data_IF_299650871767
#
_entry.id   IF_299650871767
#
_cell.length_a   1.000
_cell.length_b   1.000
_cell.length_c   1.000
_cell.angle_alpha   90.00
_cell.angle_beta   90.00
_cell.angle_gamma   90.00
#
_symmetry.space_group_name_H-M   'P 1'
#
loop_
_entity.id
_entity.type
_entity.pdbx_description
1 polymer ?
#
# COMPACT_ATOMS: atom_id res chain seq x y z
N UNK A 1 27.71 41.88 6.06
CA UNK A 1 26.95 40.25 6.27
C UNK A 1 27.95 38.94 7.09
N UNK A 2 27.40 38.57 8.27
CA UNK A 2 28.02 37.80 8.94
C UNK A 2 28.18 36.11 8.27
N UNK A 3 29.24 35.22 8.23
CA UNK A 3 28.95 33.61 7.49
C UNK A 3 27.28 33.32 7.96
N UNK A 4 26.34 32.88 7.29
CA UNK A 4 25.18 32.50 7.37
C UNK A 4 25.60 31.28 8.59
N UNK A 5 26.68 30.78 8.74
CA UNK A 5 26.71 29.16 8.98
C UNK A 5 27.63 29.68 10.11
N UNK A 6 27.69 28.89 11.45
CA UNK A 6 28.15 29.20 12.97
C UNK A 6 28.88 27.83 13.30
N UNK A 7 30.13 27.67 13.69
CA UNK A 7 30.30 26.50 13.89
C UNK A 7 30.00 26.52 15.76
N UNK A 8 29.74 24.83 15.84
CA UNK A 8 29.33 24.81 17.17
C UNK A 8 29.58 23.39 17.41
N UNK A 9 29.90 23.03 18.98
CA UNK A 9 30.46 21.65 19.53
C UNK A 9 28.79 21.21 19.78
N UNK A 10 29.09 20.16 18.85
CA UNK A 10 27.97 18.84 19.52
C UNK A 10 28.03 18.66 21.24
N UNK A 11 26.30 18.96 21.71
CA UNK A 11 26.47 18.44 22.74
C UNK A 11 26.18 16.84 23.15
N UNK A 12 26.39 16.74 24.09
CA UNK A 12 25.78 15.43 24.36
C UNK A 12 24.84 14.75 25.18
N UNK A 13 23.92 14.32 23.99
CA UNK A 13 22.90 13.76 24.34
C UNK A 13 22.64 12.39 24.31
N UNK A 14 22.05 11.71 25.21
CA UNK A 14 21.92 9.95 25.25
C UNK A 14 20.17 9.63 24.58
N UNK A 15 19.74 9.69 23.57
CA UNK A 15 19.05 9.01 22.96
C UNK A 15 18.71 7.84 23.15
N UNK A 16 17.44 7.09 22.84
CA UNK A 16 17.37 5.41 22.64
C UNK A 16 18.04 5.11 21.32
N UNK A 17 18.44 4.21 20.80
CA UNK A 17 18.46 3.22 19.45
C UNK A 17 17.80 3.39 19.08
N UNK A 18 17.62 4.06 17.64
CA UNK A 18 16.46 3.72 16.61
C UNK A 18 16.81 2.22 15.81
N UNK A 19 17.69 1.81 15.33
CA UNK A 19 17.72 1.08 13.91
C UNK A 19 17.25 -0.36 15.00
N UNK A 20 17.53 -0.63 16.40
CA UNK A 20 16.91 -1.98 16.77
C UNK A 20 15.25 -1.88 16.61
N UNK A 21 14.70 -0.97 16.51
CA UNK A 21 12.72 -1.08 15.99
C UNK A 21 12.63 -1.22 14.83
N UNK A 22 13.09 -1.13 14.19
CA UNK A 22 13.03 -1.07 12.59
C UNK A 22 13.83 -2.40 11.99
N UNK A 23 14.85 -3.33 12.65
CA UNK A 23 15.55 -3.91 12.29
C UNK A 23 14.82 -5.15 11.33
N UNK A 24 13.94 -6.00 12.08
CA UNK A 24 13.11 -6.97 11.43
C UNK A 24 12.27 -6.91 9.77
N UNK A 25 11.72 -5.43 9.84
CA UNK A 25 11.07 -4.70 8.71
C UNK A 25 11.73 -4.79 7.62
N UNK A 26 12.89 -3.70 7.99
CA UNK A 26 14.32 -3.82 7.17
C UNK A 26 14.87 -4.86 6.87
N UNK A 27 14.94 -5.91 7.18
CA UNK A 27 15.33 -7.48 6.78
C UNK A 27 14.25 -8.16 5.54
N UNK A 28 13.04 -8.28 6.31
CA UNK A 28 11.84 -8.27 5.12
C UNK A 28 11.78 -7.65 3.93
N UNK A 29 12.49 -6.17 3.99
CA UNK A 29 12.35 -5.12 3.13
C UNK A 29 13.39 -5.98 2.03
N UNK A 30 14.31 -5.77 2.24
CA UNK A 30 15.34 -6.16 1.93
C UNK A 30 16.00 -7.65 1.52
N UNK A 31 15.00 -8.71 2.02
CA UNK A 31 14.95 -9.50 1.62
C UNK A 31 14.11 -10.02 0.14
N UNK A 32 13.16 -9.25 0.39
CA UNK A 32 11.72 -9.23 -1.08
C UNK A 32 12.21 -7.78 -2.15
N UNK A 33 13.44 -7.50 -1.91
CA UNK A 33 13.55 -5.65 -2.47
C UNK A 33 12.50 -5.13 -2.92
N UNK A 34 11.70 -4.76 -1.56
CA UNK A 34 10.58 -4.15 -1.72
C UNK A 34 10.69 -2.64 -1.13
N UNK A 35 10.74 -1.83 -1.63
CA UNK A 35 10.77 -0.20 -1.20
C UNK A 35 9.41 0.01 -0.22
N UNK A 36 9.94 0.94 0.41
CA UNK A 36 8.92 1.92 1.56
C UNK A 36 8.40 3.59 1.32
N UNK A 37 7.82 4.08 1.65
CA UNK A 37 7.37 5.19 1.80
C UNK A 37 6.88 5.62 3.04
N UNK A 38 7.33 6.86 3.87
CA UNK A 38 6.59 6.81 5.30
C UNK A 38 5.72 8.56 5.27
N UNK A 39 4.95 8.40 5.54
CA UNK A 39 3.55 9.46 5.71
C UNK A 39 3.49 9.63 7.14
N UNK A 40 4.04 10.71 8.47
CA UNK A 40 3.92 10.62 9.39
C UNK A 40 3.44 11.76 10.38
N UNK A 41 2.72 11.47 11.68
CA UNK A 41 2.20 12.76 12.10
C UNK A 41 2.31 13.53 13.29
N UNK A 42 2.11 12.63 14.25
CA UNK A 42 2.45 12.38 15.55
C UNK A 42 3.32 11.78 16.12
N UNK A 43 4.00 10.70 15.66
CA UNK A 43 5.56 10.48 15.67
C UNK A 43 6.93 11.20 15.06
N UNK A 44 6.55 12.16 14.28
CA UNK A 44 7.25 13.47 13.86
C UNK A 44 8.85 13.04 13.85
N UNK A 45 8.43 12.20 12.64
CA UNK A 45 9.77 11.61 11.97
C UNK A 45 10.73 10.20 12.72
N UNK A 46 10.18 9.72 13.40
CA UNK A 46 10.60 8.49 13.75
C UNK A 46 10.22 6.81 13.32
N UNK A 47 9.08 7.35 12.52
CA UNK A 47 9.38 6.12 11.62
C UNK A 47 10.29 5.86 10.77
N UNK A 48 10.37 6.57 9.96
CA UNK A 48 11.23 7.22 9.05
C UNK A 48 12.95 7.12 9.55
N UNK A 49 13.11 7.69 10.78
CA UNK A 49 14.36 7.83 10.96
C UNK A 49 14.43 6.34 11.60
N UNK A 50 14.36 5.76 12.18
CA UNK A 50 14.15 4.05 12.43
C UNK A 50 14.48 3.50 11.35
N UNK A 51 13.86 3.29 10.42
CA UNK A 51 14.06 2.92 9.22
C UNK A 51 15.09 3.21 8.40
N UNK A 52 15.81 4.29 8.66
CA UNK A 52 17.02 4.98 7.75
C UNK A 52 18.07 4.66 8.69
N UNK A 53 18.07 4.13 10.15
CA UNK A 53 19.11 4.18 10.77
C UNK A 53 19.58 2.55 10.78
N UNK A 54 18.77 1.90 10.17
CA UNK A 54 19.57 0.41 9.56
C UNK A 54 20.21 0.34 8.76
N UNK A 55 21.44 -0.25 8.94
CA UNK A 55 22.71 -0.14 7.63
C UNK A 55 22.42 -0.97 6.63
N UNK A 56 22.30 -0.24 5.18
CA UNK A 56 21.67 -0.71 4.10
C UNK A 56 19.94 0.03 3.26
N UNK A 57 20.04 1.15 4.53
CA UNK A 57 18.71 1.45 4.15
C UNK A 57 18.02 2.28 3.07
N UNK A 58 19.18 2.67 1.92
CA UNK A 58 19.23 3.05 0.51
C UNK A 58 18.48 1.76 -0.31
N UNK A 59 18.93 0.67 0.05
CA UNK A 59 17.40 -0.37 -0.46
C UNK A 59 16.48 -0.24 -0.53
N UNK A 60 15.57 0.50 0.53
CA UNK A 60 14.26 0.14 0.55
C UNK A 60 13.80 1.21 0.95
N UNK A 61 14.29 2.27 1.71
CA UNK A 61 13.70 3.92 1.57
C UNK A 61 13.46 4.55 0.99
N UNK A 62 12.79 5.24 0.26
CA UNK A 62 12.65 6.29 -0.96
C UNK A 62 11.90 7.39 -0.40
N UNK A 63 11.36 7.82 -0.03
CA UNK A 63 11.13 9.00 0.60
C UNK A 63 9.49 9.11 1.63
N UNK A 64 9.61 10.50 1.98
CA UNK A 64 8.42 10.51 3.73
C UNK A 64 8.35 12.12 3.79
N UNK A 65 7.53 12.20 4.93
CA UNK A 65 7.21 13.62 4.98
C UNK A 65 6.89 13.14 6.32
N UNK A 66 6.93 14.81 7.24
CA UNK A 66 5.89 15.24 8.25
C UNK A 66 5.28 15.62 8.22
N UNK A 67 3.85 15.83 8.46
CA UNK A 67 2.65 16.67 8.43
C UNK A 67 2.27 17.14 9.50
N UNK A 68 2.49 17.45 10.66
CA UNK A 68 2.04 17.84 11.87
C UNK A 68 0.37 18.65 12.07
N UNK A 69 0.30 19.21 11.32
CA UNK A 69 -0.69 20.84 11.09
C UNK A 69 -1.24 20.69 9.61
N UNK A 70 -3.03 19.94 10.08
CA UNK A 70 -3.83 19.45 8.93
C UNK A 70 -4.03 20.97 8.23
N UNK A 71 -4.10 22.01 8.94
CA UNK A 71 -4.22 23.25 7.69
C UNK A 71 -3.27 23.38 6.65
N UNK A 72 -1.72 22.95 6.71
CA UNK A 72 -0.71 23.22 6.14
C UNK A 72 -0.25 21.93 5.29
N UNK A 73 -1.02 20.83 5.63
CA UNK A 73 -0.81 19.61 5.63
C UNK A 73 -0.77 19.35 3.76
N UNK A 74 -2.11 20.13 2.74
CA UNK A 74 -1.65 20.51 1.75
C UNK A 74 -0.47 20.78 1.14
N UNK A 75 0.18 21.52 1.56
CA UNK A 75 1.69 22.23 0.92
C UNK A 75 2.53 20.92 0.89
N UNK A 76 2.33 20.00 1.54
CA UNK A 76 3.47 18.79 1.61
C UNK A 76 3.06 17.89 1.04
N UNK A 77 1.49 17.13 1.26
CA UNK A 77 1.19 16.28 1.13
C UNK A 77 0.24 16.51 -0.35
N UNK A 78 -0.31 17.28 -0.77
CA UNK A 78 -1.55 17.18 -1.71
C UNK A 78 -2.46 17.85 -1.58
N UNK A 79 -2.84 18.84 -2.03
CA UNK A 79 -4.43 19.34 -1.58
C UNK A 79 -5.83 18.75 -1.45
N UNK A 80 -5.46 17.33 -1.72
CA UNK A 80 -6.58 16.09 -1.15
C UNK A 80 -6.59 15.81 -0.05
N UNK A 81 -5.20 16.06 0.57
CA UNK A 81 -5.13 15.46 2.17
C UNK A 81 -5.42 16.77 3.33
N UNK A 82 -5.62 17.77 2.26
CA UNK A 82 -5.95 19.20 3.34
C UNK A 82 -7.31 18.81 4.38
N UNK A 83 -6.46 18.89 5.45
CA UNK A 83 -7.83 18.99 6.70
C UNK A 83 -8.60 20.22 6.77
N UNK A 84 -8.16 21.43 5.87
CA UNK A 84 -8.47 22.98 6.09
C UNK A 84 -10.21 23.23 5.69
N UNK A 85 -10.59 22.39 4.71
CA UNK A 85 -11.72 22.15 4.20
C UNK A 85 -12.50 20.86 4.81
N UNK A 86 -12.31 20.18 5.65
CA UNK A 86 -13.31 19.74 6.52
C UNK A 86 -13.65 19.80 7.65
N UNK A 87 -15.22 19.70 7.68
CA UNK A 87 -15.79 19.89 8.92
C UNK A 87 -15.01 19.36 10.54
N UNK A 88 -14.95 20.26 11.20
CA UNK A 88 -14.45 19.95 12.91
C UNK A 88 -14.92 18.77 13.17
N UNK A 89 -14.65 16.94 13.54
CA UNK A 89 -15.91 15.93 14.07
C UNK A 89 -16.03 16.78 15.44
N UNK A 90 -17.73 15.83 15.40
CA UNK A 90 -18.65 16.72 16.63
C UNK A 90 -18.11 16.00 18.11
N UNK A 91 -17.34 15.02 17.89
CA UNK A 91 -16.80 14.70 19.40
C UNK A 91 -15.59 13.54 18.91
N UNK A 92 -14.65 13.12 20.42
CA UNK A 92 -13.88 12.44 20.41
C UNK A 92 -13.87 10.78 19.33
N UNK A 93 -15.15 10.37 19.41
CA UNK A 93 -14.58 9.07 18.60
C UNK A 93 -15.10 9.44 17.00
N UNK A 94 -15.87 10.34 16.48
CA UNK A 94 -15.86 10.89 15.27
C UNK A 94 -14.12 11.14 14.89
N UNK A 95 -13.95 12.30 15.82
CA UNK A 95 -12.28 12.44 15.71
C UNK A 95 -11.34 11.26 15.46
N UNK A 96 -11.75 10.49 16.45
CA UNK A 96 -10.71 9.14 16.21
C UNK A 96 -10.64 8.36 14.87
N UNK A 97 -12.28 8.13 14.41
CA UNK A 97 -12.61 7.43 12.98
C UNK A 97 -12.09 8.54 11.73
N UNK A 98 -11.88 9.61 11.94
CA UNK A 98 -11.36 10.48 10.93
C UNK A 98 -10.21 10.90 10.96
N UNK A 99 -9.19 9.73 12.00
CA UNK A 99 -8.28 9.36 11.54
C UNK A 99 -8.03 7.94 10.79
N UNK A 100 -8.96 7.07 11.04
CA UNK A 100 -8.30 6.31 10.57
C UNK A 100 -8.94 6.26 8.64
N UNK A 101 -9.72 7.31 8.38
CA UNK A 101 -9.99 7.30 7.31
C UNK A 101 -9.05 7.92 7.06
N UNK A 102 -8.48 9.17 7.32
CA UNK A 102 -7.80 9.71 6.30
C UNK A 102 -6.08 9.27 6.58
N UNK A 103 -5.79 8.33 7.43
CA UNK A 103 -4.33 7.09 7.33
C UNK A 103 -4.19 6.92 6.02
N UNK A 104 -5.37 5.73 6.16
CA UNK A 104 -5.68 4.49 5.30
C UNK A 104 -5.58 5.30 3.69
N UNK A 105 -6.72 6.94 3.67
CA UNK A 105 -6.47 7.38 2.39
C UNK A 105 -5.06 7.66 1.75
N UNK A 106 -4.41 8.69 2.93
CA UNK A 106 -3.17 9.01 2.53
C UNK A 106 -2.12 7.86 1.98
N UNK A 107 -2.33 6.71 2.40
CA UNK A 107 -1.51 5.44 2.56
C UNK A 107 -1.31 4.95 1.14
N UNK A 108 -3.17 5.05 0.89
CA UNK A 108 -3.21 4.19 -0.71
C UNK A 108 -2.78 5.33 -1.46
N UNK A 109 -3.31 6.61 -1.68
CA UNK A 109 -2.95 7.62 -2.39
C UNK A 109 -0.99 7.87 -2.81
N UNK A 110 -0.41 7.88 -1.18
CA UNK A 110 0.94 8.56 -1.82
C UNK A 110 1.46 6.95 -2.09
N UNK A 111 1.20 5.89 -1.98
CA UNK A 111 1.59 4.65 -2.97
C UNK A 111 1.33 4.84 -4.06
N UNK A 112 0.50 4.81 -4.72
CA UNK A 112 -0.10 4.82 -5.97
C UNK A 112 0.87 6.16 -6.63
N UNK A 113 0.95 7.34 -6.40
CA UNK A 113 1.72 8.70 -6.74
C UNK A 113 3.04 8.75 -6.35
N UNK A 114 3.88 7.67 -5.87
CA UNK A 114 5.49 7.60 -5.51
C UNK A 114 5.77 6.64 -6.42
N UNK A 115 4.92 5.53 -6.44
CA UNK A 115 5.22 3.78 -6.50
C UNK A 115 5.66 3.12 -5.88
N UNK A 116 6.39 3.22 -4.21
CA UNK A 116 7.15 2.54 -3.77
C UNK A 116 6.23 0.80 -3.21
N UNK A 117 6.67 0.43 -2.97
CA UNK A 117 5.70 -1.56 -2.71
C UNK A 117 4.69 -1.05 -1.74
N UNK A 118 5.27 -0.48 -0.59
CA UNK A 118 4.50 0.03 0.67
C UNK A 118 4.52 1.67 0.76
N UNK A 119 3.58 2.00 1.44
CA UNK A 119 3.25 3.07 2.16
C UNK A 119 2.50 2.96 3.47
N UNK A 120 3.24 3.59 4.51
CA UNK A 120 3.44 3.33 5.81
C UNK A 120 1.92 5.05 6.19
N UNK A 121 1.16 5.10 6.76
CA UNK A 121 0.34 6.33 7.19
C UNK A 121 0.32 6.34 8.83
N UNK A 122 0.61 7.41 9.35
CA UNK A 122 1.00 7.15 10.71
C UNK A 122 -0.14 8.95 11.19
N UNK A 123 -1.14 8.65 12.04
CA UNK A 123 -1.93 10.14 12.47
C UNK A 123 -2.71 10.08 14.15
N UNK A 124 -2.45 10.48 14.69
CA UNK A 124 -3.25 10.76 16.18
C UNK A 124 -2.99 11.72 17.24
N UNK A 125 -2.98 11.31 18.20
CA UNK A 125 -3.04 12.13 19.86
C UNK A 125 -1.68 12.14 20.34
N UNK A 126 -0.47 12.35 20.89
CA UNK A 126 0.07 11.43 21.63
C UNK A 126 -0.53 12.23 23.28
N UNK A 127 -0.87 13.20 23.17
CA UNK A 127 -1.10 13.75 24.56
C UNK A 127 -0.31 14.79 25.25
N UNK A 128 -0.66 15.40 26.58
CA UNK A 128 -1.14 14.89 27.16
C UNK A 128 -2.50 15.51 27.28
N UNK A 129 -2.75 16.35 26.35
CA UNK A 129 -4.23 17.03 26.45
C UNK A 129 -4.54 17.03 24.94
N UNK A 130 -6.21 17.11 24.97
CA UNK A 130 -6.63 16.68 24.10
C UNK A 130 -7.45 17.76 23.54
N UNK A 131 -8.18 17.51 21.94
CA UNK A 131 -9.01 18.73 21.87
C UNK A 131 -10.45 18.55 21.84
N UNK A 132 -10.55 17.34 22.51
CA UNK A 132 -12.23 16.81 22.92
C UNK A 132 -12.28 16.41 24.04
N UNK A 133 -13.33 16.70 24.89
CA UNK A 133 -13.05 16.47 25.99
C UNK A 133 -13.60 15.22 26.65
N UNK A 134 -14.21 14.12 25.67
CA UNK A 134 -14.40 12.49 26.14
C UNK A 134 -12.84 11.70 25.53
N UNK A 135 -11.96 12.55 24.76
CA UNK A 135 -10.56 11.97 24.29
C UNK A 135 -9.59 12.03 25.80
N UNK A 136 -9.71 11.09 26.60
CA UNK A 136 -8.54 10.85 27.69
C UNK A 136 -6.91 10.08 27.60
N UNK A 137 -7.31 9.57 26.65
CA UNK A 137 -5.75 9.00 26.53
C UNK A 137 -5.41 9.46 25.12
N UNK A 138 -3.72 9.16 24.99
CA UNK A 138 -3.07 9.63 23.80
C UNK A 138 -3.57 8.29 22.57
N UNK A 139 -3.47 8.03 21.20
CA UNK A 139 -3.90 7.43 20.06
C UNK A 139 -3.32 7.77 19.40
N UNK A 140 -3.23 6.43 18.57
CA UNK A 140 -2.65 6.84 17.10
C UNK A 140 -3.27 5.81 16.11
N UNK A 141 -3.84 6.21 15.02
CA UNK A 141 -4.06 5.19 13.50
C UNK A 141 -3.14 5.21 12.68
N UNK A 142 -2.80 4.23 12.56
CA UNK A 142 -1.77 3.48 11.34
C UNK A 142 -2.28 2.67 10.47
N UNK A 143 -1.94 3.06 9.44
CA UNK A 143 -2.33 2.41 7.67
C UNK A 143 -0.89 1.64 7.44
N UNK A 144 -0.91 0.67 6.86
CA UNK A 144 0.17 0.13 5.24
C UNK A 144 -0.90 -0.32 4.49
N UNK A 145 -0.52 0.03 3.48
CA UNK A 145 -0.70 0.43 1.99
C UNK A 145 0.20 -0.59 1.26
N UNK A 146 -0.18 -1.58 0.77
CA UNK A 146 0.90 -2.45 -0.06
C UNK A 146 0.00 -3.71 -0.85
N UNK A 147 1.02 -4.98 -0.82
CA UNK A 147 0.13 -6.20 -2.14
C UNK A 147 -0.63 -6.55 -0.85
N UNK A 148 -0.86 -6.49 0.19
CA UNK A 148 -1.85 -6.84 1.68
C UNK A 148 -2.00 -5.62 2.28
N UNK A 149 -2.71 -5.44 2.36
CA UNK A 149 -3.16 -3.84 3.82
C UNK A 149 -3.74 -4.40 4.91
N UNK A 150 -2.96 -3.33 6.01
CA UNK A 150 -3.72 -3.62 7.59
C UNK A 150 -3.73 -1.89 7.66
N UNK A 151 -4.90 -1.90 8.94
CA UNK A 151 -4.71 -0.35 9.45
C UNK A 151 -4.97 -1.37 11.37
N UNK A 152 -4.49 -0.19 11.91
CA UNK A 152 -4.21 -0.80 13.23
C UNK A 152 -4.36 0.66 14.01
N UNK A 153 -5.57 0.60 14.90
CA UNK A 153 -6.14 2.23 16.13
C UNK A 153 -5.35 1.65 17.33
N UNK A 154 -4.47 2.17 18.58
CA UNK A 154 -4.23 1.87 19.18
C UNK A 154 -4.55 3.17 20.43
N UNK A 155 -5.09 2.96 21.43
CA UNK A 155 -5.04 4.03 22.81
C UNK A 155 -4.26 3.98 23.84
N UNK A 156 -3.26 4.41 24.48
CA UNK A 156 -1.91 4.35 24.98
C UNK A 156 -2.93 4.25 26.50
N UNK A 157 -2.24 3.14 27.14
CA UNK A 157 -2.51 3.07 28.49
C UNK A 157 -1.93 4.69 29.74
N UNK A 158 -1.36 5.21 28.65
CA UNK A 158 -0.58 6.34 29.46
C UNK A 158 -1.01 8.06 28.43
N UNK A 159 -0.44 8.81 29.39
CA UNK A 159 -0.53 10.46 28.73
C UNK A 159 0.79 10.66 28.78
N UNK A 160 1.79 10.14 28.93
CA UNK A 160 3.31 10.50 28.47
C UNK A 160 3.61 10.27 26.39
N UNK A 161 3.82 11.50 26.23
CA UNK A 161 3.74 11.80 25.19
C UNK A 161 4.92 11.05 24.23
N UNK A 162 6.13 11.39 25.06
CA UNK A 162 7.37 10.66 24.35
C UNK A 162 7.10 9.06 24.48
N UNK A 163 6.77 8.48 25.77
CA UNK A 163 6.79 7.28 25.37
C UNK A 163 5.60 6.82 24.53
N UNK A 164 4.33 7.74 24.28
CA UNK A 164 4.21 7.33 22.91
C UNK A 164 4.20 7.35 21.63
N UNK A 165 5.50 8.59 21.54
CA UNK A 165 5.63 8.43 20.15
C UNK A 165 7.05 7.42 19.45
N UNK A 166 7.33 6.72 20.83
CA UNK A 166 8.12 5.64 20.83
C UNK A 166 7.54 4.15 20.59
N UNK A 167 6.41 4.30 21.26
CA UNK A 167 5.33 3.35 21.08
C UNK A 167 5.29 2.88 20.12
N UNK A 168 4.18 4.01 19.54
CA UNK A 168 3.59 4.51 17.72
C UNK A 168 4.09 4.15 16.88
N UNK A 169 5.98 4.47 16.88
CA UNK A 169 6.49 4.02 16.24
C UNK A 169 6.88 2.60 16.15
N UNK A 170 7.07 2.02 17.18
CA UNK A 170 7.58 0.72 16.99
C UNK A 170 6.34 -0.44 16.45
N UNK A 171 4.88 -0.03 17.20
CA UNK A 171 3.49 -0.47 16.36
C UNK A 171 3.56 -0.68 14.99
N UNK A 172 4.09 0.91 13.98
CA UNK A 172 4.10 1.57 12.94
C UNK A 172 5.11 -0.14 11.98
N UNK A 173 6.46 -0.13 12.70
CA UNK A 173 7.08 -1.15 12.21
C UNK A 173 6.88 -2.23 12.06
N UNK A 174 6.41 -2.71 13.40
CA UNK A 174 5.98 -4.21 13.57
C UNK A 174 4.57 -4.59 12.52
N UNK A 175 3.33 -3.64 11.85
CA UNK A 175 2.81 -3.98 10.92
C UNK A 175 3.28 -3.77 10.04
N UNK A 176 4.17 -3.26 9.75
CA UNK A 176 5.35 -3.21 8.69
C UNK A 176 5.90 -4.45 7.81
N UNK A 177 6.14 -4.90 8.48
CA UNK A 177 6.74 -6.08 9.24
C UNK A 177 6.40 -7.31 8.67
N UNK A 178 4.88 -7.24 9.39
CA UNK A 178 3.80 -8.31 9.61
C UNK A 178 3.21 -8.30 8.16
N UNK A 179 3.29 -7.36 7.48
CA UNK A 179 2.66 -6.87 6.30
C UNK A 179 3.17 -7.72 5.25
N UNK A 180 4.54 -7.22 5.34
CA UNK A 180 5.88 -7.82 4.12
C UNK A 180 5.42 -9.81 4.14
N UNK A 181 5.57 -9.68 5.82
CA UNK A 181 6.19 -11.63 5.46
C UNK A 181 4.82 -12.07 5.20
N UNK A 182 3.32 -11.38 5.30
CA UNK A 182 1.86 -11.95 4.66
C UNK A 182 2.01 -12.23 2.98
N UNK A 183 2.52 -11.16 2.68
CA UNK A 183 2.81 -10.87 1.28
C UNK A 183 3.31 -11.64 0.54
N UNK A 184 4.79 -11.69 0.84
CA UNK A 184 5.87 -13.47 0.55
C UNK A 184 5.35 -14.29 1.06
N UNK A 185 4.39 -14.91 2.21
CA UNK A 185 3.89 -16.37 2.16
C UNK A 185 2.77 -16.22 0.88
N UNK A 186 1.69 -14.89 0.39
CA UNK A 186 0.98 -15.37 0.08
C UNK A 186 1.41 -15.69 -1.71
N UNK A 187 2.42 -15.03 -2.05
CA UNK A 187 3.24 -15.20 -3.46
C UNK A 187 4.14 -16.34 -3.13
N UNK A 188 4.11 -17.16 -2.36
CA UNK A 188 5.24 -18.54 -2.21
C UNK A 188 3.91 -19.71 -2.41
N UNK A 189 2.35 -19.55 -1.73
CA UNK A 189 1.23 -20.37 -2.24
C UNK A 189 0.85 -20.04 -3.29
N UNK A 190 1.05 -19.03 -4.40
CA UNK A 190 0.69 -18.57 -5.74
C UNK A 190 1.21 -19.62 -6.35
N UNK A 191 2.30 -19.82 -6.62
CA UNK A 191 2.98 -20.74 -7.63
C UNK A 191 2.68 -22.29 -7.15
N UNK A 192 1.71 -22.22 -6.03
CA UNK A 192 1.34 -23.56 -5.97
C UNK A 192 -0.26 -24.00 -6.27
N UNK A 193 -0.48 -23.20 -6.35
CA UNK A 193 -2.13 -23.25 -6.67
C UNK A 193 -1.84 -22.85 -8.35
N UNK A 194 -1.18 -21.70 -8.69
CA UNK A 194 -1.17 -21.44 -10.34
C UNK A 194 -0.62 -22.58 -10.93
N UNK A 195 0.13 -23.79 -10.15
CA UNK A 195 0.77 -24.99 -10.90
C UNK A 195 -0.32 -25.92 -10.69
N UNK A 196 -1.48 -25.57 -10.30
CA UNK A 196 -2.52 -26.27 -10.19
C UNK A 196 -3.28 -25.92 -11.45
N UNK A 197 -3.46 -24.33 -11.84
CA UNK A 197 -4.09 -23.85 -12.70
C UNK A 197 -3.19 -23.27 -14.10
N UNK A 198 -2.94 -24.40 -14.95
CA UNK A 198 -2.15 -24.17 -16.11
C UNK A 198 -2.86 -23.54 -16.85
N UNK A 199 -4.42 -22.96 -17.03
CA UNK A 199 -4.79 -22.56 -17.85
C UNK A 199 -4.62 -21.52 -18.90
N UNK A 200 -3.84 -20.33 -18.46
CA UNK A 200 -3.77 -18.91 -18.75
C UNK A 200 -1.79 -18.51 -18.46
N UNK A 201 -1.72 -18.53 -19.87
CA UNK A 201 -0.61 -18.01 -20.58
C UNK A 201 -0.30 -16.30 -20.18
N UNK A 202 0.26 -15.61 -19.81
CA UNK A 202 -0.09 -14.21 -20.15
C UNK A 202 1.49 -13.56 -20.57
N UNK A 203 1.44 -12.62 -21.38
CA UNK A 203 2.13 -12.24 -21.33
C UNK A 203 2.23 -10.36 -22.11
N UNK A 204 2.69 -9.62 -21.21
CA UNK A 204 2.19 -8.18 -21.42
C UNK A 204 2.41 -7.20 -22.95
N UNK A 205 1.69 -6.37 -22.84
CA UNK A 205 1.97 -5.64 -24.78
C UNK A 205 2.12 -4.19 -24.47
N UNK A 206 2.65 -3.93 -25.35
CA UNK A 206 3.80 -2.59 -25.73
C UNK A 206 3.07 -1.26 -24.36
N UNK A 207 1.51 -1.35 -24.92
CA UNK A 207 1.21 -0.59 -24.23
C UNK A 207 0.07 -0.31 -23.06
N UNK A 208 0.94 -1.62 -22.17
CA UNK A 208 0.36 -1.42 -20.69
C UNK A 208 -0.64 -2.49 -20.77
N UNK A 209 -1.11 -3.31 -21.39
CA UNK A 209 -2.17 -4.10 -21.61
C UNK A 209 -1.70 -5.57 -21.65
N UNK A 210 -2.48 -6.81 -21.59
CA UNK A 210 -1.98 -8.26 -21.32
C UNK A 210 -2.86 -8.75 -22.37
N UNK A 211 -2.15 -10.06 -23.42
CA UNK A 211 -1.90 -10.68 -24.18
C UNK A 211 -2.28 -12.21 -23.37
N UNK A 212 -3.52 -13.02 -23.21
CA UNK A 212 -3.22 -14.32 -22.38
C UNK A 212 -3.99 -14.86 -22.84
N UNK A 213 -3.13 -16.02 -23.29
CA UNK A 213 -3.05 -17.30 -24.06
C UNK A 213 -4.22 -18.44 -22.95
N UNK A 214 -5.09 -19.31 -23.66
CA UNK A 214 -5.78 -20.15 -22.60
C UNK A 214 -5.16 -21.32 -23.17
N UNK A 215 -4.73 -22.07 -22.35
CA UNK A 215 -4.32 -24.08 -22.72
C UNK A 215 -5.26 -24.43 -23.65
N UNK A 216 -4.77 -25.22 -24.88
CA UNK A 216 -5.57 -26.12 -25.03
C UNK A 216 -5.98 -27.25 -24.29
N UNK A 217 -5.38 -27.62 -23.01
CA UNK A 217 -5.66 -28.22 -22.22
C UNK A 217 -7.26 -28.11 -21.65
N UNK A 218 -7.67 -26.37 -21.56
CA UNK A 218 -8.61 -26.13 -20.96
C UNK A 218 -10.07 -27.06 -21.93
N UNK A 219 -10.07 -28.02 -22.63
CA UNK A 219 -10.81 -28.21 -23.85
C UNK A 219 -11.78 -29.54 -22.65
N UNK A 220 -11.08 -30.07 -21.57
CA UNK A 220 -11.81 -30.35 -20.47
C UNK A 220 -12.37 -30.10 -19.55
N UNK A 221 -12.25 -28.80 -19.35
CA UNK A 221 -12.59 -28.23 -18.44
C UNK A 221 -13.21 -27.70 -17.83
N UNK A 222 -14.31 -27.54 -16.60
CA UNK A 222 -15.73 -27.19 -16.78
C UNK A 222 -15.90 -25.72 -16.91
N UNK A 223 -17.01 -24.56 -17.29
CA UNK A 223 -17.32 -23.80 -17.58
C UNK A 223 -17.26 -23.25 -16.03
N UNK A 224 -17.70 -23.80 -15.06
CA UNK A 224 -17.17 -22.96 -13.95
C UNK A 224 -15.82 -23.01 -13.30
N UNK A 225 -15.45 -24.13 -13.46
CA UNK A 225 -13.99 -23.55 -12.93
C UNK A 225 -13.43 -22.64 -13.71
N UNK A 226 -13.52 -22.75 -15.47
CA UNK A 226 -12.39 -21.87 -15.69
C UNK A 226 -12.95 -20.49 -15.87
N UNK A 227 -14.65 -19.89 -15.42
CA UNK A 227 -15.13 -19.15 -14.79
C UNK A 227 -14.29 -18.39 -13.46
N UNK A 228 -14.20 -19.21 -12.25
CA UNK A 228 -13.27 -19.21 -11.09
C UNK A 228 -12.05 -18.68 -11.64
N UNK A 229 -11.51 -18.83 -12.16
CA UNK A 229 -9.76 -18.87 -12.38
C UNK A 229 -9.69 -17.41 -13.28
N UNK A 230 -10.58 -17.72 -14.61
CA UNK A 230 -10.64 -16.26 -15.39
C UNK A 230 -10.59 -15.22 -14.28
N UNK A 231 -11.89 -15.28 -13.12
CA UNK A 231 -12.00 -13.70 -11.96
C UNK A 231 -10.89 -13.83 -11.20
N UNK A 232 -10.61 -14.50 -10.92
CA UNK A 232 -9.25 -14.44 -9.90
C UNK A 232 -7.72 -13.88 -10.62
N UNK A 233 -7.37 -14.20 -12.09
CA UNK A 233 -7.01 -13.50 -12.57
C UNK A 233 -7.24 -12.13 -13.09
N UNK A 234 -8.43 -11.94 -13.21
CA UNK A 234 -8.39 -10.32 -13.71
C UNK A 234 -8.46 -9.42 -12.60
N UNK A 235 -8.54 -9.76 -11.55
CA UNK A 235 -8.51 -9.23 -9.85
C UNK A 235 -6.71 -9.19 -9.92
N UNK A 236 -6.04 -9.78 -10.50
CA UNK A 236 -4.66 -9.62 -10.43
C UNK A 236 -4.31 -8.62 -11.34
N UNK A 237 -4.64 -8.66 -12.98
CA UNK A 237 -3.88 -7.75 -13.41
C UNK A 237 -4.60 -6.47 -13.33
N UNK A 238 -6.14 -6.41 -12.25
CA UNK A 238 -6.56 -5.16 -12.39
C UNK A 238 -5.62 -4.68 -10.86
N UNK A 239 -5.28 -5.28 -10.06
CA UNK A 239 -3.89 -4.70 -9.10
C UNK A 239 -3.12 -4.58 -9.70
N UNK A 240 -2.47 -4.83 -11.10
CA UNK A 240 -0.99 -4.82 -11.48
C UNK A 240 -1.33 -3.86 -12.33
N UNK A 241 -2.63 -2.83 -12.15
CA UNK A 241 -2.31 -1.61 -12.82
C UNK A 241 -2.52 -1.77 -14.49
N UNK A 242 -3.23 -3.36 -15.23
CA UNK A 242 -3.03 -3.22 -16.72
C UNK A 242 -4.34 -2.91 -17.41
N UNK A 243 -3.35 -2.12 -17.99
CA UNK A 243 -4.98 -0.91 -19.06
C UNK A 243 -5.59 -1.72 -20.00
N UNK A 244 -4.99 -3.05 -20.32
CA UNK A 244 -6.26 -3.76 -21.03
C UNK A 244 -5.95 -5.43 -21.38
N UNK A 245 -6.66 -6.29 -21.38
CA UNK A 245 -6.69 -7.57 -21.36
C UNK A 245 -7.40 -8.44 -22.73
N UNK A 246 -6.25 -8.74 -23.35
CA UNK A 246 -6.84 -9.84 -24.87
C UNK A 246 -6.72 -11.60 -24.62
N UNK A 247 -7.70 -11.72 -24.25
CA UNK A 247 -7.87 -13.56 -24.35
C UNK A 247 -8.04 -13.83 -25.55
N UNK A 248 -7.14 -15.32 -25.61
CA UNK A 248 -7.25 -16.06 -26.81
C UNK A 248 -7.52 -17.08 -27.00
N UNK A 249 -8.88 -18.02 -26.90
CA UNK A 249 -9.49 -18.82 -26.44
C UNK A 249 -9.23 -19.75 -28.06
N UNK A 250 -9.07 -21.36 -28.29
CA UNK A 250 -8.18 -22.11 -29.05
C UNK A 250 -9.87 -22.78 -29.16
N UNK A 251 -10.09 -22.49 -30.54
CA UNK A 251 -11.28 -23.60 -31.25
C UNK A 251 -11.80 -24.88 -30.18
N UNK A 252 -10.89 -25.40 -30.05
CA UNK A 252 -10.83 -26.61 -29.16
C UNK A 252 -12.20 -26.11 -27.91
N UNK A 253 -11.82 -25.04 -27.35
CA UNK A 253 -12.13 -24.29 -25.92
C UNK A 253 -13.79 -23.21 -26.40
N UNK A 254 -14.39 -23.55 -27.61
CA UNK A 254 -15.33 -22.36 -28.26
C UNK A 254 -16.77 -22.59 -26.92
N UNK A 255 -16.75 -23.37 -26.17
CA UNK A 255 -17.64 -23.75 -25.21
C UNK A 255 -17.58 -22.49 -24.40
N UNK A 256 -16.42 -22.29 -23.98
CA UNK A 256 -15.93 -21.51 -22.67
C UNK A 256 -16.15 -19.79 -23.31
N UNK A 257 -16.32 -19.60 -24.40
CA UNK A 257 -16.42 -18.38 -24.77
C UNK A 257 -18.03 -17.22 -24.15
N UNK A 258 -18.76 -18.43 -24.39
CA UNK A 258 -19.60 -17.85 -23.50
C UNK A 258 -19.69 -17.28 -22.22
N UNK A 259 -18.73 -18.28 -20.98
CA UNK A 259 -18.83 -17.45 -20.16
C UNK A 259 -17.62 -16.09 -19.97
N UNK A 260 -17.03 -15.87 -20.85
CA UNK A 260 -15.38 -14.71 -21.21
C UNK A 260 -16.77 -13.57 -21.90
N UNK A 261 -17.61 -13.87 -22.42
CA UNK A 261 -18.73 -12.67 -23.02
C UNK A 261 -19.60 -12.40 -21.85
N UNK A 262 -19.34 -12.22 -20.77
CA UNK A 262 -20.32 -11.26 -19.30
C UNK A 262 -19.63 -10.29 -19.37
N UNK A 263 -20.26 -9.47 -18.38
CA UNK A 263 -20.00 -8.32 -18.00
C UNK A 263 -18.54 -7.67 -18.28
N UNK A 264 -17.88 -8.95 -18.61
CA UNK A 264 -16.06 -8.20 -18.20
C UNK A 264 -15.46 -8.35 -20.02
N UNK A 265 -15.99 -8.72 -20.85
CA UNK A 265 -15.39 -8.71 -22.13
C UNK A 265 -16.60 -8.62 -23.74
N UNK A 266 -15.94 -7.69 -24.76
CA UNK A 266 -16.85 -7.86 -26.04
C UNK A 266 -16.04 -8.83 -27.10
N UNK A 267 -16.85 -9.71 -27.74
CA UNK A 267 -16.63 -10.50 -28.83
C UNK A 267 -16.38 -9.54 -30.26
N UNK A 268 -15.23 -9.95 -30.73
CA UNK A 268 -14.93 -9.49 -32.01
C UNK A 268 -14.74 -10.72 -33.04
N UNK A 269 -15.12 -10.44 -34.47
CA UNK A 269 -14.81 -11.32 -35.47
C UNK A 269 -13.79 -10.50 -36.89
N UNK A 270 -12.19 -10.48 -36.67
CA UNK A 270 -10.89 -10.67 -37.66
C UNK A 270 -11.12 -9.32 -38.28
N UNK A 271 -10.03 -8.89 -38.21
CA UNK A 271 -9.20 -8.00 -39.58
C UNK A 271 -9.28 -6.68 -39.01
N UNK A 272 -8.19 -6.05 -39.00
CA UNK A 272 -7.32 -4.69 -39.63
C UNK A 272 -8.09 -3.24 -39.08
N UNK A 273 -6.87 -2.43 -38.11
CA UNK A 273 -6.80 -1.17 -38.35
C UNK A 273 -7.90 -0.05 -36.66
N UNK A 274 -7.29 0.23 -35.99
CA UNK A 274 -7.16 1.57 -34.85
C UNK A 274 -8.28 2.03 -34.38
N UNK A 275 -8.15 1.75 -32.80
CA UNK A 275 -8.45 1.83 -31.66
C UNK A 275 -10.02 2.10 -31.44
N UNK A 276 -10.50 2.94 -30.51
CA UNK A 276 -10.12 1.99 -28.76
C UNK A 276 -11.31 1.30 -28.44
N UNK A 277 -10.89 0.29 -27.91
CA UNK A 277 -11.81 -0.75 -27.06
C UNK A 277 -10.93 -2.06 -26.79
N UNK A 278 -10.88 -2.52 -25.63
CA UNK A 278 -10.70 -3.86 -24.95
C UNK A 278 -11.57 -5.34 -26.11
N UNK A 279 -10.88 -5.79 -26.77
CA UNK A 279 -10.56 -6.75 -27.75
C UNK A 279 -10.13 -8.49 -27.08
N UNK A 280 -10.49 -9.37 -27.55
CA UNK A 280 -10.95 -10.52 -27.26
C UNK A 280 -10.46 -11.13 -28.91
N UNK A 281 -9.58 -11.87 -29.20
CA UNK A 281 -9.29 -12.41 -30.52
C UNK A 281 -9.57 -13.58 -30.76
N UNK A 282 -10.90 -14.02 -31.62
CA UNK A 282 -11.00 -15.74 -32.07
C UNK A 282 -10.34 -16.07 -33.00
#
# INVERSE_FOLDING_TARGET
MGPLFRHVVLPFVQPGRLAPLAQKAAEALKASKQTVAVFEATTAGLIQAALQAVPGASAYGTCGAVSYSSGKAAAVLGVEFSGASRPKPPDGAAYKESKNIWTQSLARGKRLEIGPTWCISESGACGPTFNYPDVTKGFTSIFVSGPVEKGLFVESPHNDRELNMWGYTKLALDLLEECVQEAASLSLKQPAEDAASQLFSAKEDRFGGVEVEVSESSATTSVAAFDGDLRRALVFWQAAGKQSIWLKIPLCSSSLVRVSSGQWFRISSCKARVRPAYQVVA
#
